data_IF_025692813177
#
_entry.id   IF_025692813177
#
_cell.length_a   1.000
_cell.length_b   1.000
_cell.length_c   1.000
_cell.angle_alpha   90.00
_cell.angle_beta   90.00
_cell.angle_gamma   90.00
#
_symmetry.space_group_name_H-M   'P 1'
#
loop_
_entity.id
_entity.type
_entity.pdbx_description
1 polymer ?
#
# COMPACT_ATOMS: atom_id res chain seq x y z
N UNK A 1 6.62 -11.20 27.24
CA UNK A 1 5.39 -9.92 26.61
C UNK A 1 4.39 -11.22 25.82
N UNK A 2 3.52 -11.45 25.91
CA UNK A 2 2.63 -12.32 25.42
C UNK A 2 2.30 -12.21 24.03
N UNK A 3 2.10 -13.52 22.95
CA UNK A 3 1.65 -13.54 21.64
C UNK A 3 0.29 -13.40 22.45
N UNK A 4 -0.60 -12.61 21.77
CA UNK A 4 -2.57 -12.91 21.56
C UNK A 4 -2.29 -13.60 20.87
N UNK A 5 -3.09 -14.52 21.21
CA UNK A 5 -3.26 -16.04 20.67
C UNK A 5 -4.32 -15.63 19.63
N UNK A 6 -3.73 -15.22 18.09
CA UNK A 6 -4.75 -14.91 17.29
C UNK A 6 -5.63 -16.50 16.66
N UNK A 7 -7.05 -16.63 17.17
CA UNK A 7 -7.86 -17.16 16.74
C UNK A 7 -7.74 -18.32 15.94
N UNK A 8 -7.16 -19.21 15.55
CA UNK A 8 -7.08 -20.13 13.88
C UNK A 8 -8.07 -19.82 13.09
N UNK A 9 -9.36 -19.30 13.25
CA UNK A 9 -10.41 -18.72 12.87
C UNK A 9 -9.81 -17.69 11.97
N UNK A 10 -9.41 -16.46 12.59
CA UNK A 10 -8.61 -15.44 12.07
C UNK A 10 -8.10 -15.33 11.15
N UNK A 11 -6.95 -16.19 11.40
CA UNK A 11 -5.35 -16.62 10.87
C UNK A 11 -6.23 -16.95 9.35
N UNK A 12 -6.89 -18.33 9.74
CA UNK A 12 -7.37 -18.67 8.05
C UNK A 12 -8.29 -17.84 7.36
N UNK A 13 -9.03 -16.75 7.74
CA UNK A 13 -9.77 -15.92 7.46
C UNK A 13 -8.91 -14.54 6.54
N UNK A 14 -7.76 -14.36 7.47
CA UNK A 14 -6.76 -13.76 7.30
C UNK A 14 -5.55 -13.81 6.02
N UNK A 15 -5.92 -15.06 5.89
CA UNK A 15 -5.18 -15.61 4.79
C UNK A 15 -5.43 -16.26 3.33
N UNK A 16 -7.57 -15.84 3.77
CA UNK A 16 -8.35 -16.11 2.33
C UNK A 16 -7.82 -14.74 1.91
N UNK A 17 -7.70 -13.50 2.80
CA UNK A 17 -7.91 -11.94 2.60
C UNK A 17 -6.92 -11.48 1.48
N UNK A 18 -5.55 -12.10 2.10
CA UNK A 18 -4.33 -11.85 1.35
C UNK A 18 -4.58 -12.71 -0.14
N UNK A 19 -5.06 -13.48 0.06
CA UNK A 19 -5.03 -14.45 -1.54
C UNK A 19 -6.19 -13.80 -2.79
N UNK A 20 -7.52 -12.85 -1.73
CA UNK A 20 -8.51 -12.07 -2.77
C UNK A 20 -7.89 -10.79 -2.94
N UNK A 21 -7.11 -9.72 -2.30
CA UNK A 21 -7.14 -8.45 -2.17
C UNK A 21 -6.07 -8.61 -3.57
N UNK A 22 -6.44 -7.78 -4.61
CA UNK A 22 -5.86 -7.30 -5.86
C UNK A 22 -4.67 -6.80 -5.63
N UNK A 23 -4.24 -5.31 -4.49
CA UNK A 23 -3.49 -4.63 -3.45
C UNK A 23 -3.74 -4.19 -2.23
N UNK A 24 -2.88 -3.84 -1.86
CA UNK A 24 -2.56 -3.50 -0.55
C UNK A 24 -3.85 -2.74 0.21
N UNK A 25 -4.41 -1.92 -0.39
CA UNK A 25 -5.59 -1.28 -0.04
C UNK A 25 -6.89 -1.94 -0.18
N UNK A 26 -7.11 -3.07 -0.65
CA UNK A 26 -8.21 -3.85 -0.79
C UNK A 26 -8.19 -4.83 0.56
N UNK A 27 -6.79 -5.06 0.62
CA UNK A 27 -6.48 -5.81 1.66
C UNK A 27 -6.86 -5.23 3.46
N UNK A 28 -6.53 -3.57 3.94
CA UNK A 28 -6.82 -2.96 5.05
C UNK A 28 -8.31 -2.33 5.14
N UNK A 29 -9.39 -2.89 4.43
CA UNK A 29 -10.63 -1.99 3.91
C UNK A 29 -11.54 -2.18 5.58
N UNK A 30 -10.92 -2.45 6.50
CA UNK A 30 -11.88 -3.66 7.83
C UNK A 30 -11.52 -2.76 8.95
N UNK A 31 -11.95 -3.21 10.59
CA UNK A 31 -11.60 -3.25 11.48
C UNK A 31 -9.49 -2.91 11.45
N UNK A 32 -9.42 -2.01 12.64
CA UNK A 32 -8.40 -1.73 13.00
C UNK A 32 -7.29 -3.11 13.73
N UNK A 33 -8.38 -3.43 14.22
CA UNK A 33 -7.95 -5.16 14.83
C UNK A 33 -7.50 -5.62 13.69
N UNK A 34 -8.08 -6.25 13.05
CA UNK A 34 -7.88 -6.65 12.04
C UNK A 34 -6.66 -6.68 10.96
N UNK A 35 -6.49 -5.09 10.78
CA UNK A 35 -5.17 -4.41 10.29
C UNK A 35 -4.10 -4.87 10.60
N UNK A 36 -4.00 -4.89 11.90
CA UNK A 36 -2.22 -5.52 12.73
C UNK A 36 -2.40 -7.25 12.39
N UNK A 37 -3.46 -7.49 12.52
CA UNK A 37 -3.45 -9.24 12.55
C UNK A 37 -2.93 -9.75 11.34
N UNK A 38 -4.31 -8.63 10.23
CA UNK A 38 -3.30 -9.03 8.31
C UNK A 38 -1.96 -8.67 8.30
N UNK A 39 -1.64 -7.50 8.60
CA UNK A 39 0.00 -7.39 8.41
C UNK A 39 0.44 -8.17 9.59
N UNK A 40 0.50 -8.35 10.55
CA UNK A 40 1.37 -9.95 10.93
C UNK A 40 1.71 -10.70 10.26
N UNK A 41 0.53 -11.33 9.92
CA UNK A 41 0.05 -12.60 9.01
C UNK A 41 0.49 -12.51 7.67
N UNK A 42 0.81 -11.34 7.16
CA UNK A 42 1.78 -11.29 5.79
C UNK A 42 3.16 -11.31 6.29
N UNK A 43 3.51 -10.68 7.06
CA UNK A 43 4.68 -10.90 7.32
C UNK A 43 5.45 -12.52 7.75
N UNK A 44 4.24 -13.09 8.88
CA UNK A 44 4.76 -14.63 8.90
C UNK A 44 4.39 -15.60 7.29
N UNK A 45 3.09 -15.34 6.66
CA UNK A 45 3.04 -16.11 5.93
C UNK A 45 4.18 -16.04 4.43
N UNK A 46 4.84 -14.38 4.55
CA UNK A 46 6.03 -14.77 3.65
C UNK A 46 6.97 -15.51 3.89
N UNK A 47 7.53 -15.96 5.04
CA UNK A 47 8.86 -16.70 5.45
C UNK A 47 8.27 -18.14 4.86
N UNK A 48 6.87 -18.40 4.54
CA UNK A 48 6.80 -19.60 3.75
C UNK A 48 6.61 -20.66 4.79
N UNK A 49 7.58 -21.98 4.60
CA UNK A 49 7.75 -23.03 5.23
C UNK A 49 7.78 -22.94 6.78
N UNK A 50 8.88 -21.81 6.86
CA UNK A 50 9.11 -21.20 8.11
C UNK A 50 8.04 -20.09 8.68
N UNK A 51 7.16 -19.96 8.51
CA UNK A 51 5.82 -19.32 8.83
C UNK A 51 5.38 -20.68 10.53
N UNK A 52 5.07 -19.57 11.14
CA UNK A 52 4.50 -20.46 12.31
C UNK A 52 2.72 -20.76 12.19
N UNK A 53 2.15 -20.11 11.15
CA UNK A 53 1.15 -20.79 10.72
C UNK A 53 0.82 -21.27 9.19
N UNK A 54 2.30 -22.26 9.30
CA UNK A 54 2.24 -23.05 8.19
C UNK A 54 1.34 -24.03 7.61
N UNK A 55 0.63 -24.48 8.91
CA UNK A 55 0.01 -25.36 8.52
C UNK A 55 -1.63 -24.93 8.05
N UNK A 56 -1.80 -23.32 8.39
CA UNK A 56 -3.01 -22.69 8.28
C UNK A 56 -2.93 -22.02 6.50
N UNK A 57 -1.55 -22.02 6.60
CA UNK A 57 -1.08 -21.50 4.61
C UNK A 57 -1.85 -22.79 3.99
N UNK A 58 -1.06 -24.07 4.34
CA UNK A 58 -1.65 -25.46 3.29
C UNK A 58 -3.23 -25.48 3.66
N UNK A 59 -3.81 -25.39 4.07
CA UNK A 59 -4.97 -25.16 4.53
C UNK A 59 -5.83 -24.45 3.46
N UNK A 60 -5.39 -23.10 3.40
CA UNK A 60 -5.92 -22.25 2.98
C UNK A 60 -5.91 -22.37 1.43
N UNK A 61 -4.49 -22.97 1.18
CA UNK A 61 -4.01 -23.15 -0.06
C UNK A 61 -4.58 -24.45 -0.92
N UNK A 62 -5.24 -25.48 -0.10
CA UNK A 62 -5.89 -26.96 -0.47
C UNK A 62 -7.49 -25.58 -0.54
N UNK A 63 -7.91 -24.80 0.17
CA UNK A 63 -9.35 -24.72 -0.02
C UNK A 63 -9.83 -23.91 -0.95
N UNK A 64 -8.52 -23.23 -1.66
CA UNK A 64 -8.47 -22.40 -3.15
C UNK A 64 -7.96 -22.62 -4.17
N UNK A 65 -7.51 -24.20 -4.35
CA UNK A 65 -7.06 -25.17 -5.25
C UNK A 65 -5.71 -24.80 -5.36
N UNK A 66 -4.95 -23.94 -4.54
CA UNK A 66 -3.82 -23.38 -5.06
C UNK A 66 -2.56 -24.08 -4.30
N UNK A 67 -1.19 -23.68 -4.69
CA UNK A 67 -0.15 -24.51 -3.50
C UNK A 67 0.69 -23.42 -2.77
N UNK A 68 0.66 -23.96 -1.69
CA UNK A 68 0.98 -23.32 -0.38
C UNK A 68 2.26 -21.96 -0.41
N UNK A 69 3.11 -22.51 -1.46
CA UNK A 69 4.19 -21.45 -2.39
C UNK A 69 3.42 -20.45 -2.64
N UNK A 70 2.47 -20.82 -3.51
CA UNK A 70 1.83 -19.41 -4.13
C UNK A 70 1.51 -19.02 -2.96
N UNK A 71 0.44 -18.76 -2.00
CA UNK A 71 0.46 -18.10 -0.70
C UNK A 71 1.23 -17.12 -0.10
N UNK A 72 2.20 -17.80 0.21
CA UNK A 72 3.56 -17.16 0.80
C UNK A 72 4.67 -15.78 -0.17
N UNK A 73 4.46 -15.95 -1.54
CA UNK A 73 4.27 -15.72 -2.80
C UNK A 73 3.43 -14.43 -2.81
N UNK A 74 2.30 -14.49 -2.64
CA UNK A 74 1.46 -13.36 -3.08
C UNK A 74 1.44 -12.79 -1.35
N UNK A 75 1.89 -13.32 -0.07
CA UNK A 75 2.04 -12.17 0.25
C UNK A 75 3.49 -11.28 1.04
N UNK A 76 4.55 -11.90 0.22
CA UNK A 76 5.58 -11.59 0.02
C UNK A 76 5.31 -10.04 -0.93
N UNK A 77 5.02 -10.64 -2.14
CA UNK A 77 4.51 -9.40 -3.02
C UNK A 77 4.05 -8.30 -2.72
N UNK A 78 2.78 -8.64 -1.64
CA UNK A 78 2.03 -7.19 -1.14
C UNK A 78 3.13 -7.21 -0.22
N UNK A 79 3.65 -7.37 1.04
CA UNK A 79 4.33 -6.90 1.77
C UNK A 79 5.60 -5.88 1.37
N UNK A 80 6.37 -6.50 0.03
CA UNK A 80 7.21 -5.71 -0.70
C UNK A 80 6.60 -4.64 -1.51
N UNK A 81 5.39 -4.64 -1.90
CA UNK A 81 4.68 -3.46 -2.58
C UNK A 81 4.30 -2.19 -0.93
N UNK A 82 4.40 -3.08 0.40
CA UNK A 82 3.58 -2.04 1.55
C UNK A 82 4.92 -1.10 1.48
N UNK A 83 6.10 -2.21 1.61
CA UNK A 83 7.59 -1.66 2.24
C UNK A 83 8.23 -0.75 0.91
N UNK A 84 8.31 -0.74 0.24
CA UNK A 84 8.19 0.14 -1.13
C UNK A 84 7.45 1.22 -1.18
N UNK A 85 6.22 1.48 -0.82
CA UNK A 85 5.81 2.88 -0.53
C UNK A 85 5.86 3.15 0.66
N UNK A 86 6.40 2.36 2.18
CA UNK A 86 7.06 3.21 3.06
C UNK A 86 8.29 3.29 2.98
N UNK A 87 9.45 3.60 2.00
CA UNK A 87 10.78 3.86 1.93
C UNK A 87 10.81 4.98 1.09
N UNK A 88 9.41 5.83 0.27
CA UNK A 88 8.54 7.17 0.36
C UNK A 88 7.74 7.86 1.15
N UNK A 89 8.29 7.39 2.44
CA UNK A 89 8.02 8.37 3.91
C UNK A 89 8.36 9.68 3.82
N UNK A 90 7.84 10.79 3.41
CA UNK A 90 7.96 12.37 3.53
C UNK A 90 9.04 12.60 4.94
N UNK A 91 8.20 12.36 6.26
CA UNK A 91 9.15 12.54 7.36
C UNK A 91 10.80 12.17 7.68
N UNK A 92 10.74 10.55 6.90
CA UNK A 92 11.82 9.98 7.18
C UNK A 92 13.22 10.68 5.84
N UNK A 93 12.43 11.02 5.20
CA UNK A 93 13.51 11.62 4.17
C UNK A 93 13.50 13.02 4.72
N UNK A 94 13.45 13.91 5.54
CA UNK A 94 13.22 14.56 6.58
C UNK A 94 14.32 14.47 7.75
N UNK A 95 14.11 13.44 7.70
CA UNK A 95 14.95 12.25 8.84
C UNK A 95 14.02 13.09 10.37
N UNK A 96 12.87 13.55 10.32
CA UNK A 96 12.32 13.90 11.39
C UNK A 96 11.46 12.72 11.78
N UNK A 97 11.00 12.80 13.15
CA UNK A 97 9.92 11.73 13.54
C UNK A 97 8.36 11.76 13.01
N UNK A 98 7.88 10.86 12.57
CA UNK A 98 6.36 11.25 12.33
C UNK A 98 5.49 12.08 12.54
N UNK A 99 4.83 13.18 12.62
CA UNK A 99 3.79 14.05 13.32
C UNK A 99 4.15 14.82 14.28
N UNK A 100 5.89 15.44 13.93
CA UNK A 100 6.15 16.34 14.17
C UNK A 100 5.73 17.31 14.04
N UNK A 101 5.71 18.40 14.66
CA UNK A 101 5.10 19.90 14.90
C UNK A 101 5.81 20.52 13.76
N UNK A 102 4.74 21.88 12.76
CA UNK A 102 5.27 22.36 11.51
C UNK A 102 7.14 22.76 11.89
N UNK A 103 6.99 23.75 13.12
CA UNK A 103 7.91 24.28 13.47
C UNK A 103 9.45 23.10 13.51
N UNK A 104 9.56 22.14 14.04
CA UNK A 104 10.41 21.30 14.11
C UNK A 104 10.60 20.76 12.50
N UNK A 105 9.57 20.25 11.69
CA UNK A 105 9.75 20.06 10.44
C UNK A 105 10.70 21.35 9.73
N UNK A 106 10.75 22.50 9.81
CA UNK A 106 11.03 23.53 9.07
C UNK A 106 12.37 23.89 9.44
N UNK A 107 12.91 23.30 11.08
CA UNK A 107 14.19 23.55 11.81
C UNK A 107 14.89 22.68 11.29
N UNK A 108 14.35 21.17 10.95
CA UNK A 108 15.05 20.30 10.36
C UNK A 108 15.36 19.94 8.91
N UNK A 109 14.19 20.63 8.29
CA UNK A 109 14.46 21.14 7.06
C UNK A 109 15.71 22.36 6.49
N UNK A 110 15.92 23.51 7.14
CA UNK A 110 16.81 24.15 7.28
C UNK A 110 18.17 23.71 7.54
N UNK A 111 18.63 23.02 8.48
CA UNK A 111 19.36 22.27 8.76
C UNK A 111 20.34 21.77 7.69
N UNK A 112 19.14 20.47 7.10
CA UNK A 112 19.43 19.58 6.18
C UNK A 112 19.49 20.55 4.95
N UNK A 113 19.45 21.32 4.52
CA UNK A 113 19.14 22.32 3.70
C UNK A 113 20.46 23.08 3.62
N UNK A 114 20.90 23.55 4.72
CA UNK A 114 22.14 23.72 4.77
C UNK A 114 23.70 23.18 4.52
N UNK A 115 23.14 21.38 5.06
CA UNK A 115 24.18 20.64 4.34
C UNK A 115 24.01 19.39 3.28
N UNK A 116 23.55 19.59 2.59
CA UNK A 116 22.68 19.10 1.27
C UNK A 116 22.73 20.27 -0.01
N UNK A 117 23.09 21.62 0.31
CA UNK A 117 22.81 22.39 -0.82
C UNK A 117 24.25 22.51 -1.90
N UNK A 118 23.33 22.16 -3.02
CA UNK A 118 24.89 22.27 -4.36
C UNK A 118 26.01 22.94 -4.36
N UNK A 119 25.74 24.52 -3.76
CA UNK A 119 26.94 25.07 -3.76
C UNK A 119 27.69 25.15 -2.49
N UNK A 120 27.43 24.33 -1.51
CA UNK A 120 28.35 23.63 -0.69
C UNK A 120 29.19 22.72 -0.84
N UNK A 121 29.12 22.05 -2.19
CA UNK A 121 29.24 20.44 -2.44
C UNK A 121 28.53 19.59 -1.62
N UNK A 122 27.16 19.60 -1.85
CA UNK A 122 25.95 18.49 -0.78
C UNK A 122 25.35 17.95 -2.38
N UNK A 123 24.51 17.07 -2.02
CA UNK A 123 24.00 15.94 -2.87
C UNK A 123 22.53 16.37 -3.26
N UNK A 124 23.12 17.10 -4.63
CA UNK A 124 21.62 17.62 -5.01
C UNK A 124 20.56 17.13 -5.39
N UNK A 125 20.95 16.05 -5.77
CA UNK A 125 19.90 14.44 -5.67
C UNK A 125 18.99 14.66 -4.11
N UNK A 126 19.42 13.78 -3.55
CA UNK A 126 18.69 14.36 -1.61
C UNK A 126 18.80 15.73 -1.43
N UNK A 127 19.04 16.78 -2.37
CA UNK A 127 18.37 18.30 -1.92
C UNK A 127 17.08 18.14 -2.67
N UNK A 128 16.76 17.81 -3.55
CA UNK A 128 15.89 17.60 -4.46
C UNK A 128 14.43 17.04 -3.47
N UNK A 129 15.06 15.82 -3.41
CA UNK A 129 14.05 14.99 -2.45
C UNK A 129 13.57 15.52 -0.82
N UNK A 130 14.49 16.07 -0.33
CA UNK A 130 13.83 16.67 0.56
C UNK A 130 13.13 18.08 0.51
N UNK A 131 13.55 18.78 -0.38
CA UNK A 131 12.69 20.02 -1.14
C UNK A 131 11.22 19.69 -1.20
N UNK A 132 11.20 18.19 -2.00
CA UNK A 132 10.02 17.97 -2.07
C UNK A 132 9.20 17.87 -1.67
N UNK A 133 9.81 17.21 -0.16
CA UNK A 133 9.18 16.27 1.17
C UNK A 133 8.76 17.50 1.66
N UNK A 134 9.32 18.38 2.11
CA UNK A 134 9.55 19.65 2.76
C UNK A 134 8.35 20.89 2.00
N UNK A 135 8.05 20.81 0.80
CA UNK A 135 6.75 21.05 0.30
C UNK A 135 5.46 20.48 0.47
N UNK A 136 5.18 19.42 0.56
CA UNK A 136 4.06 18.95 0.95
C UNK A 136 4.08 19.34 2.23
N UNK A 137 4.94 18.72 3.32
CA UNK A 137 4.85 18.52 5.07
C UNK A 137 4.85 20.16 5.40
N UNK A 138 5.01 21.49 4.60
CA UNK A 138 4.99 22.69 5.47
C UNK A 138 3.76 23.33 5.39
N UNK A 139 2.90 22.57 4.31
CA UNK A 139 1.32 23.22 3.85
C UNK A 139 0.55 22.08 5.17
N UNK A 140 0.02 23.33 6.36
CA UNK A 140 -1.23 22.26 6.96
C UNK A 140 -2.36 21.60 6.63
N UNK A 141 -2.60 22.08 5.11
CA UNK A 141 -3.94 21.12 4.06
C UNK A 141 -3.57 20.23 3.80
N UNK A 142 -2.50 20.33 2.72
CA UNK A 142 -1.56 19.30 2.31
C UNK A 142 -0.57 18.12 3.24
N UNK A 143 -0.16 18.60 4.22
CA UNK A 143 -0.05 17.69 5.72
C UNK A 143 -1.15 17.42 5.76
N UNK A 144 -2.07 17.53 6.23
CA UNK A 144 -3.57 17.02 6.93
C UNK A 144 -3.99 15.75 6.19
N UNK A 145 -3.78 16.15 4.46
CA UNK A 145 -4.41 14.99 3.73
C UNK A 145 -3.56 14.07 3.03
N UNK A 146 -2.08 14.50 3.37
CA UNK A 146 -1.01 13.02 3.70
C UNK A 146 -1.43 12.40 4.62
N UNK A 147 -1.33 13.03 5.74
CA UNK A 147 -1.25 12.20 6.77
C UNK A 147 -2.46 11.51 7.15
N UNK A 148 -3.83 12.33 6.78
CA UNK A 148 -5.49 11.49 6.54
C UNK A 148 -4.62 9.77 5.69
N UNK A 149 -4.15 10.20 4.25
CA UNK A 149 -4.32 9.79 3.32
C UNK A 149 -3.47 8.10 4.08
N UNK A 150 -2.34 8.50 5.03
CA UNK A 150 -1.43 7.82 5.54
C UNK A 150 -1.61 7.14 6.89
N UNK A 151 -3.03 8.01 7.55
CA UNK A 151 -3.51 7.59 8.50
C UNK A 151 -4.47 6.61 7.87
N UNK A 152 -5.17 6.54 6.91
CA UNK A 152 -6.30 5.54 6.22
C UNK A 152 -5.27 4.33 5.70
N UNK A 153 -4.56 4.78 5.29
CA UNK A 153 -3.37 3.67 5.02
C UNK A 153 -2.59 2.68 5.53
N UNK A 154 -2.73 3.00 6.97
CA UNK A 154 -1.61 2.37 8.25
C UNK A 154 -2.78 2.02 9.55
N UNK A 155 -3.55 2.87 9.88
CA UNK A 155 -3.60 3.37 11.14
C UNK A 155 -4.18 1.95 12.14
N UNK A 156 -3.49 2.15 13.33
CA UNK A 156 -2.56 3.49 14.00
C UNK A 156 -1.46 2.98 14.93
N UNK A 157 -0.54 3.68 15.43
CA UNK A 157 0.23 3.46 16.18
C UNK A 157 -0.59 4.11 17.83
N UNK A 158 -1.38 3.33 18.62
CA UNK A 158 -2.38 3.55 18.97
C UNK A 158 -2.96 5.09 20.18
N UNK A 159 -4.25 4.99 20.12
CA UNK A 159 -4.46 5.71 21.47
C UNK A 159 -5.63 4.41 22.07
N UNK A 160 -5.44 4.11 23.56
CA UNK A 160 -5.94 3.29 24.58
C UNK A 160 -7.36 4.23 24.37
N UNK A 161 -8.32 3.21 24.12
CA UNK A 161 -9.56 3.34 24.98
C UNK A 161 -10.88 2.76 23.92
N UNK A 162 -11.63 1.98 24.09
CA UNK A 162 -12.48 1.13 23.83
C UNK A 162 -13.87 1.81 22.75
N UNK A 163 -14.66 1.35 21.52
CA UNK A 163 -16.00 1.75 20.85
C UNK A 163 -16.90 0.89 21.24
N UNK A 164 -17.94 1.33 21.37
CA UNK A 164 -19.33 0.01 21.95
C UNK A 164 -20.29 0.67 21.12
N UNK A 165 -20.25 0.46 19.64
CA UNK A 165 -21.51 0.83 18.90
C UNK A 165 -21.13 0.42 17.19
N UNK A 166 -22.12 -1.04 16.66
CA UNK A 166 -22.62 -0.69 15.51
C UNK A 166 -22.51 -1.94 14.78
N UNK A 167 -23.29 -2.54 13.98
CA UNK A 167 -23.52 -3.85 13.78
C UNK A 167 -23.36 -4.60 12.21
N UNK A 168 -23.37 -6.01 12.44
CA UNK A 168 -23.26 -6.61 10.74
C UNK A 168 -24.21 -6.54 10.05
N UNK A 169 -24.10 -6.76 8.32
CA UNK A 169 -24.83 -6.83 7.55
C UNK A 169 -24.25 -7.93 6.58
N UNK A 170 -25.10 -9.05 6.50
CA UNK A 170 -24.94 -10.18 5.77
C UNK A 170 -24.87 -10.69 4.41
N UNK A 171 -23.64 -11.32 3.56
CA UNK A 171 -23.77 -12.32 2.95
C UNK A 171 -24.99 -12.88 2.11
N UNK A 172 -24.52 -13.00 0.21
CA UNK A 172 -25.13 -13.12 -0.23
C UNK A 172 -25.28 -15.12 -0.63
N UNK A 173 -26.45 -15.65 -0.64
CA UNK A 173 -26.63 -16.93 -1.50
C UNK A 173 -26.69 -18.62 -1.04
N UNK A 174 -28.36 -18.69 -0.43
CA UNK A 174 -28.31 -19.58 0.08
C UNK A 174 -29.42 -20.60 -0.55
N UNK A 175 -30.21 -21.52 -0.99
CA UNK A 175 -31.16 -21.63 -1.26
C UNK A 175 -31.67 -22.47 -0.56
N UNK A 176 -32.61 -21.51 0.40
CA UNK A 176 -34.13 -21.85 1.69
C UNK A 176 -34.71 -22.37 0.71
N UNK A 177 -34.92 -23.86 1.52
CA UNK A 177 -36.64 -24.61 1.44
C UNK A 177 -37.03 -23.56 1.66
N UNK A 178 -38.76 -23.95 1.11
CA UNK A 178 -39.86 -22.96 1.33
C UNK A 178 -40.68 -23.64 2.96
N UNK A 179 -39.99 -22.54 4.12
CA UNK A 179 -40.69 -22.15 5.11
C UNK A 179 -41.85 -21.81 5.20
N UNK A 180 -42.74 -22.20 5.40
CA UNK A 180 -44.20 -20.83 5.63
C UNK A 180 -43.98 -20.38 6.43
N UNK A 181 -44.02 -18.38 6.89
CA UNK A 181 -43.75 -18.39 7.79
C UNK A 181 -45.27 -17.62 8.69
N UNK A 182 -45.89 -16.95 9.34
CA UNK A 182 -47.21 -16.95 9.86
C UNK A 182 -47.13 -15.45 9.68
N UNK A 183 -48.41 -14.52 9.52
CA UNK A 183 -48.33 -13.44 9.37
C UNK A 183 -48.28 -12.78 10.48
N UNK A 184 -47.40 -11.18 10.25
CA UNK A 184 -47.15 -10.23 11.29
C UNK A 184 -47.21 -8.92 10.78
N UNK A 185 -48.18 -8.20 11.15
CA UNK A 185 -48.74 -6.73 10.74
C UNK A 185 -47.98 -5.65 11.06
N UNK A 186 -47.75 -4.86 10.59
CA UNK A 186 -47.07 -3.38 10.36
C UNK A 186 -47.80 -2.48 11.17
N UNK A 187 -46.72 -1.85 11.89
CA UNK A 187 -47.22 -0.42 12.68
C UNK A 187 -46.59 0.90 11.23
N UNK A 188 -47.67 1.49 11.19
CA UNK A 188 -47.19 2.63 10.55
C UNK A 188 -46.49 4.07 10.75
N UNK A 189 -46.26 4.79 9.87
CA UNK A 189 -45.42 5.74 10.14
C UNK A 189 -44.00 6.31 9.79
N UNK A 190 -43.21 7.43 9.25
CA UNK A 190 -43.69 8.41 8.32
C UNK A 190 -42.28 8.99 7.31
N UNK A 191 -42.82 9.32 6.54
CA UNK A 191 -41.77 9.90 5.07
C UNK A 191 -40.81 11.05 5.77
N UNK A 192 -39.61 10.95 5.54
CA UNK A 192 -38.87 12.22 4.98
C UNK A 192 -39.23 12.94 3.30
N UNK A 193 -38.80 14.56 3.71
CA UNK A 193 -39.15 14.87 2.87
C UNK A 193 -38.14 15.11 1.00
N UNK A 194 -38.94 14.95 -0.51
CA UNK A 194 -38.16 14.80 -0.82
C UNK A 194 -37.11 16.24 -1.36
N UNK A 195 -35.98 16.17 -1.74
CA UNK A 195 -35.05 17.28 -1.95
C UNK A 195 -34.90 16.98 -3.80
N UNK A 196 -35.51 17.64 -4.38
CA UNK A 196 -35.62 17.99 -5.55
C UNK A 196 -33.54 18.02 -6.14
N UNK A 197 -33.33 17.26 -7.15
CA UNK A 197 -31.93 17.63 -7.89
C UNK A 197 -32.45 18.30 -9.24
N UNK A 198 -31.67 19.58 -9.29
CA UNK A 198 -31.60 20.49 -10.36
C UNK A 198 -31.20 19.07 -11.49
N UNK A 199 -31.91 18.75 -12.53
CA UNK A 199 -31.50 18.30 -14.01
C UNK A 199 -30.46 19.31 -14.89
N UNK A 200 -29.44 18.39 -15.07
CA UNK A 200 -28.45 19.02 -16.23
C UNK A 200 -29.36 18.42 -17.21
N UNK A 201 -29.24 19.44 -18.03
CA UNK A 201 -29.52 19.26 -19.84
C UNK A 201 -28.24 18.63 -20.36
N UNK A 202 -28.85 17.73 -21.53
CA UNK A 202 -27.85 17.02 -22.27
C UNK A 202 -27.03 17.70 -23.34
N UNK A 203 -25.70 17.47 -23.23
CA UNK A 203 -24.89 18.38 -24.42
C UNK A 203 -24.81 16.99 -25.26
N UNK A 204 -25.45 17.68 -26.58
CA UNK A 204 -25.52 16.92 -27.55
C UNK A 204 -23.87 16.68 -28.53
N UNK A 205 -23.59 15.41 -28.85
CA UNK A 205 -22.17 15.33 -29.36
C UNK A 205 -21.21 15.37 -29.13
N UNK A 206 -20.82 13.81 -28.55
CA UNK A 206 -19.76 13.19 -28.20
C UNK A 206 -19.82 12.17 -28.69
N UNK A 207 -19.74 11.43 -29.98
CA UNK A 207 -19.54 10.40 -30.77
C UNK A 207 -18.41 9.29 -29.25
N UNK A 208 -18.83 8.21 -29.22
CA UNK A 208 -18.15 7.49 -28.50
C UNK A 208 -16.82 7.73 -28.92
N UNK A 209 -17.15 6.95 -30.40
CA UNK A 209 -15.52 6.33 -31.04
C UNK A 209 -14.70 8.15 -30.88
N UNK A 210 -15.36 9.44 -31.14
CA UNK A 210 -13.95 10.59 -31.06
C UNK A 210 -13.80 10.51 -29.43
N UNK A 211 -14.15 10.05 -28.53
CA UNK A 211 -13.60 9.75 -26.94
C UNK A 211 -12.96 9.12 -27.27
N UNK A 212 -12.87 8.07 -27.93
CA UNK A 212 -11.94 6.62 -28.07
C UNK A 212 -10.43 6.88 -28.90
N UNK A 213 -11.16 7.89 -30.10
CA UNK A 213 -9.55 8.10 -30.45
C UNK A 213 -9.36 9.40 -30.25
N UNK A 214 -9.40 10.16 -29.58
CA UNK A 214 -8.75 11.21 -28.30
C UNK A 214 -8.13 10.05 -26.90
N UNK A 215 -8.62 9.35 -26.50
CA UNK A 215 -8.09 8.49 -25.42
C UNK A 215 -6.98 7.66 -26.03
N UNK A 216 -7.25 7.38 -27.54
CA UNK A 216 -6.08 6.34 -28.01
C UNK A 216 -4.92 7.56 -28.76
N UNK A 217 -4.99 8.47 -28.74
CA UNK A 217 -3.86 9.47 -29.31
C UNK A 217 -3.10 9.99 -28.34
N UNK A 218 -3.92 9.96 -26.85
CA UNK A 218 -3.25 10.72 -25.79
C UNK A 218 -1.93 9.51 -25.17
N UNK A 219 -2.70 8.00 -25.40
CA UNK A 219 -1.83 6.83 -24.96
C UNK A 219 -1.14 6.97 -26.06
N UNK A 220 -0.76 7.40 -27.04
CA UNK A 220 0.11 6.79 -28.67
C UNK A 220 1.48 7.44 -28.37
N UNK A 221 2.16 7.85 -27.69
CA UNK A 221 3.56 8.38 -27.82
C UNK A 221 4.75 7.30 -27.01
N UNK A 222 3.90 6.26 -26.47
CA UNK A 222 4.77 5.09 -26.17
C UNK A 222 5.28 4.25 -26.98
N UNK A 223 5.85 4.67 -28.08
CA UNK A 223 5.92 3.37 -29.09
C UNK A 223 6.88 2.34 -28.73
N UNK A 224 7.22 1.45 -29.59
CA UNK A 224 7.47 -0.01 -29.20
C UNK A 224 9.16 0.61 -29.34
N UNK A 225 9.42 0.99 -29.74
CA UNK A 225 11.26 1.72 -30.17
C UNK A 225 11.24 2.48 -29.42
N UNK A 226 10.44 3.22 -28.20
CA UNK A 226 10.87 3.74 -26.90
C UNK A 226 11.01 2.89 -25.89
N UNK A 227 9.88 2.04 -25.45
CA UNK A 227 10.27 0.62 -24.74
C UNK A 227 11.31 -0.51 -25.08
N UNK A 228 11.67 -0.37 -26.28
CA UNK A 228 13.14 -1.64 -26.71
C UNK A 228 14.33 -0.23 -26.13
N UNK A 229 13.82 1.12 -26.81
CA UNK A 229 15.29 2.03 -26.28
C UNK A 229 15.76 2.06 -24.96
N UNK A 230 14.77 1.84 -23.85
CA UNK A 230 14.61 1.97 -22.63
C UNK A 230 15.27 0.52 -22.15
N UNK A 231 14.77 -0.23 -22.75
CA UNK A 231 14.96 -2.16 -22.28
C UNK A 231 16.73 -2.19 -22.63
N UNK A 232 16.81 -1.29 -23.78
CA UNK A 232 18.56 -1.34 -23.66
C UNK A 232 19.24 -0.40 -23.35
N UNK A 233 18.42 0.13 -22.47
CA UNK A 233 19.58 1.28 -21.13
C UNK A 233 19.88 0.76 -20.26
N UNK A 234 18.56 0.08 -19.83
CA UNK A 234 18.64 -0.83 -18.46
C UNK A 234 19.57 -1.91 -18.80
N UNK A 235 19.78 -2.49 -19.50
CA UNK A 235 20.36 -3.77 -20.06
C UNK A 235 21.95 -3.50 -20.18
N UNK A 236 22.23 -2.12 -20.64
CA UNK A 236 23.69 -1.81 -20.39
C UNK A 236 23.73 -1.49 -18.87
N UNK A 237 23.45 -0.73 -18.13
CA UNK A 237 23.39 -0.01 -16.82
C UNK A 237 23.31 -1.79 -15.91
N UNK A 238 22.57 -2.18 -15.99
CA UNK A 238 23.13 -3.62 -15.11
C UNK A 238 24.09 -4.40 -15.61
N UNK A 239 25.05 -4.29 -16.86
CA UNK A 239 26.34 -5.09 -17.09
C UNK A 239 27.17 -3.99 -17.34
N UNK A 240 27.22 -2.54 -16.61
CA UNK A 240 28.05 -1.95 -15.96
C UNK A 240 27.75 -2.15 -14.68
N UNK A 241 26.74 -1.96 -14.13
CA UNK A 241 26.85 -2.38 -12.50
C UNK A 241 27.46 -4.06 -11.59
N UNK A 242 27.58 -4.67 -12.98
CA UNK A 242 28.22 -5.99 -12.48
C UNK A 242 29.67 -5.72 -12.62
N UNK A 243 30.07 -5.18 -14.07
CA UNK A 243 31.64 -5.11 -13.91
C UNK A 243 32.06 -4.48 -12.64
N UNK A 244 31.41 -3.33 -12.34
CA UNK A 244 31.74 -2.57 -11.05
C UNK A 244 31.65 -3.44 -10.08
N UNK A 245 31.00 -4.16 -9.53
CA UNK A 245 30.87 -5.51 -8.75
C UNK A 245 31.83 -6.41 -8.60
N UNK A 246 32.54 -6.45 -9.55
CA UNK A 246 33.34 -7.61 -10.01
C UNK A 246 34.80 -7.15 -9.77
N UNK A 247 35.17 -5.49 -10.10
CA UNK A 247 36.17 -4.77 -9.71
C UNK A 247 36.70 -4.97 -8.39
N UNK A 248 34.86 -4.52 -7.74
CA UNK A 248 35.55 -4.01 -6.18
C UNK A 248 35.90 -5.47 -5.71
N UNK A 249 35.29 -6.63 -5.99
CA UNK A 249 35.94 -8.28 -5.85
C UNK A 249 37.07 -8.42 -5.71
N UNK A 250 37.94 -7.51 -6.80
CA UNK A 250 38.75 -8.01 -7.12
C UNK A 250 40.24 -7.16 -6.48
N UNK A 251 39.46 -5.63 -5.76
CA UNK A 251 40.32 -5.02 -5.05
C UNK A 251 39.74 -5.66 -3.33
N UNK A 252 38.93 -6.11 -3.24
CA UNK A 252 38.97 -6.64 -1.91
C UNK A 252 39.92 -7.87 -2.08
N UNK A 253 40.29 -8.81 -2.81
CA UNK A 253 40.87 -9.65 -2.72
C UNK A 253 42.78 -9.40 -2.58
N UNK A 254 42.46 -8.16 -3.49
CA UNK A 254 43.99 -7.55 -3.48
C UNK A 254 44.65 -7.45 -2.27
N UNK A 255 43.66 -6.55 -1.40
CA UNK A 255 43.55 -6.27 0.03
C UNK A 255 43.32 -6.96 1.05
N UNK A 256 43.20 -8.37 1.28
CA UNK A 256 43.03 -9.40 1.71
C UNK A 256 44.69 -9.96 1.59
N UNK A 257 45.15 -10.18 0.47
CA UNK A 257 46.30 -10.57 0.50
C UNK A 257 47.54 -9.52 1.03
N UNK A 258 47.19 -8.55 1.00
CA UNK A 258 48.92 -7.53 1.25
C UNK A 258 47.94 -7.27 2.78
N UNK A 259 47.26 -7.32 3.25
CA UNK A 259 46.87 -7.50 4.96
C UNK A 259 46.94 -9.37 5.35
N UNK A 260 47.57 -9.71 4.61
CA UNK A 260 48.17 -11.18 4.77
C UNK A 260 49.61 -11.88 5.10
#
# INVERSE_FOLDING_TARGET
>A
MGRATTSRRATLDGLARILDAGAPEELFTGPQEEAHLLYGLLVDAARGRRSAHYWEICRTARRRGVVPEYVADRAAVLLATIEDRRRTDLYRILGVPALSSGETIREHWLELAKRLHPDVGGDGARFRRAQQAYEVLRDPARRAEYERFWLRALGPFERVAPREDLPPLEVMGATVLPVRRPPVEEPLHAAPPSVTEPALAPVAGADVTGVLARITALLAPIGAADLERLRGEVARAITDLETVRDELRALASLKLALDA
#
